data_IF_340462570909
#
_entry.id   IF_340462570909
#
_cell.length_a   1.000
_cell.length_b   1.000
_cell.length_c   1.000
_cell.angle_alpha   90.00
_cell.angle_beta   90.00
_cell.angle_gamma   90.00
#
_symmetry.space_group_name_H-M   'P 1'
#
loop_
_entity.id
_entity.type
_entity.pdbx_description
1 polymer ?
#
# COMPACT_ATOMS: atom_id res chain seq x y z
N UNK A 1 -0.46 -10.69 -21.41
CA UNK A 1 0.34 -9.61 -21.39
C UNK A 1 0.68 -9.48 -19.59
N UNK A 2 1.80 -9.41 -19.44
CA UNK A 2 2.69 -9.53 -17.86
C UNK A 2 2.00 -7.21 -17.41
N UNK A 3 1.18 -6.81 -16.40
CA UNK A 3 0.81 -5.81 -16.09
C UNK A 3 2.51 -5.35 -15.58
N UNK A 4 2.52 -4.10 -16.04
CA UNK A 4 3.42 -3.66 -15.37
C UNK A 4 3.52 -3.37 -13.86
N UNK A 5 4.91 -3.62 -13.16
CA UNK A 5 4.71 -3.05 -11.68
C UNK A 5 3.78 -2.05 -11.29
N UNK A 6 4.04 -1.08 -11.85
CA UNK A 6 3.72 0.16 -11.13
C UNK A 6 1.59 0.26 -11.56
N UNK A 7 1.47 -0.44 -12.31
CA UNK A 7 0.14 -0.74 -12.98
C UNK A 7 -0.72 -1.60 -11.85
N UNK A 8 0.07 -2.30 -11.28
CA UNK A 8 -0.38 -3.03 -10.11
C UNK A 8 -0.39 -2.74 -8.60
N UNK A 9 0.28 -1.51 -8.69
CA UNK A 9 0.37 -0.81 -7.52
C UNK A 9 -0.73 0.26 -7.49
N UNK A 10 -0.75 0.76 -8.50
CA UNK A 10 -1.73 1.98 -9.17
C UNK A 10 -3.73 0.67 -8.36
N UNK A 11 -3.58 -0.40 -8.75
CA UNK A 11 -5.07 -0.90 -9.04
C UNK A 11 -4.73 -1.75 -8.02
N UNK A 12 -3.55 -1.76 -6.98
CA UNK A 12 -3.81 -2.08 -5.47
C UNK A 12 -4.37 -0.52 -5.07
N UNK A 13 -3.99 0.50 -4.85
CA UNK A 13 -4.18 1.41 -4.04
C UNK A 13 -5.68 2.28 -4.62
N UNK A 14 -5.95 2.01 -5.95
CA UNK A 14 -7.60 1.95 -5.92
C UNK A 14 -8.22 1.10 -4.89
N UNK A 15 -7.80 -0.30 -5.28
CA UNK A 15 -9.25 -1.45 -4.94
C UNK A 15 -9.28 -1.24 -2.99
N UNK A 16 -8.12 -0.69 -2.42
CA UNK A 16 -7.70 -0.45 -1.27
C UNK A 16 -8.77 1.26 -0.70
N UNK A 17 -8.76 2.28 -1.41
CA UNK A 17 -8.93 3.10 -1.53
C UNK A 17 -10.81 3.12 -1.26
N UNK A 18 -11.21 2.22 -2.54
CA UNK A 18 -12.82 1.74 -2.59
C UNK A 18 -13.20 1.28 -1.49
N UNK A 19 -12.38 0.50 -1.16
CA UNK A 19 -12.61 -0.60 -0.01
C UNK A 19 -12.87 -0.03 1.47
N UNK A 20 -11.83 0.87 1.65
CA UNK A 20 -12.19 1.80 2.54
C UNK A 20 -13.15 2.97 2.53
N UNK A 21 -13.39 3.51 1.78
CA UNK A 21 -14.75 4.49 1.57
C UNK A 21 -16.19 3.89 1.70
N UNK A 22 -16.12 2.68 1.01
CA UNK A 22 -17.52 1.30 1.29
C UNK A 22 -17.38 1.13 3.08
N UNK A 23 -16.18 0.76 3.65
CA UNK A 23 -16.39 0.44 4.66
C UNK A 23 -16.47 1.46 5.79
N UNK A 24 -16.00 2.65 5.49
CA UNK A 24 -16.16 4.17 6.11
C UNK A 24 -17.88 4.57 6.29
N UNK A 25 -18.51 4.59 5.11
CA UNK A 25 -19.80 4.77 5.01
C UNK A 25 -20.69 3.67 5.17
N UNK A 26 -20.26 2.09 5.85
CA UNK A 26 -21.12 1.33 6.51
C UNK A 26 -20.91 1.74 7.97
N UNK A 27 -19.52 1.88 8.15
CA UNK A 27 -19.85 2.23 9.29
C UNK A 27 -20.21 3.36 9.80
N UNK A 28 -20.49 4.64 9.11
CA UNK A 28 -21.29 5.84 9.63
C UNK A 28 -22.94 5.87 10.01
N UNK A 29 -22.96 4.60 9.05
CA UNK A 29 -25.12 4.32 8.70
C UNK A 29 -24.79 3.30 9.93
N UNK A 30 -24.21 2.60 10.11
CA UNK A 30 -24.17 1.49 11.47
C UNK A 30 -24.01 2.17 12.65
N UNK A 31 -23.34 3.33 13.22
CA UNK A 31 -23.17 4.48 14.13
C UNK A 31 -24.26 5.41 14.03
N UNK A 32 -25.16 5.33 13.00
CA UNK A 32 -26.49 6.38 13.35
C UNK A 32 -27.79 5.17 13.74
N UNK A 33 -27.64 3.88 13.16
CA UNK A 33 -28.40 2.94 13.75
C UNK A 33 -27.92 2.81 14.92
N UNK A 34 -26.57 2.61 15.66
CA UNK A 34 -26.29 2.63 17.25
C UNK A 34 -26.78 4.04 18.21
N UNK A 35 -27.03 5.32 17.52
CA UNK A 35 -27.27 5.96 18.41
C UNK A 35 -28.95 5.97 19.14
N UNK A 36 -29.46 5.62 18.48
CA UNK A 36 -31.08 5.05 18.70
C UNK A 36 -31.36 4.38 19.82
N UNK A 37 -30.69 3.73 20.77
CA UNK A 37 -30.91 3.07 21.80
C UNK A 37 -29.66 1.92 22.11
N UNK A 38 -29.62 1.83 23.61
CA UNK A 38 -28.19 1.12 24.25
C UNK A 38 -28.69 -0.28 23.90
N UNK A 39 -29.41 -0.79 23.58
CA UNK A 39 -29.91 -2.02 23.04
C UNK A 39 -29.16 -2.41 21.41
N UNK A 40 -29.51 -1.34 20.51
CA UNK A 40 -28.48 -1.19 19.16
C UNK A 40 -27.14 -1.25 19.54
N UNK A 41 -26.55 -0.80 20.27
CA UNK A 41 -25.44 -0.56 20.26
C UNK A 41 -24.93 -1.78 21.05
N UNK A 42 -25.27 -2.75 21.75
CA UNK A 42 -24.83 -3.61 22.61
C UNK A 42 -25.21 -5.12 21.07
N UNK A 43 -25.98 -4.87 20.41
CA UNK A 43 -26.21 -6.03 19.29
C UNK A 43 -25.57 -5.65 18.11
N UNK A 44 -24.99 -4.51 17.98
CA UNK A 44 -24.08 -3.68 16.48
C UNK A 44 -22.45 -3.97 16.84
N UNK A 45 -22.43 -3.46 18.11
CA UNK A 45 -20.79 -4.01 18.76
C UNK A 45 -20.06 -4.75 17.77
N UNK A 46 -20.30 -5.75 17.97
CA UNK A 46 -19.77 -6.95 17.12
C UNK A 46 -19.35 -6.82 14.97
N UNK A 47 -20.38 -5.94 14.78
CA UNK A 47 -21.15 -5.68 13.62
C UNK A 47 -19.43 -4.37 13.45
N UNK A 48 -19.52 -3.70 13.95
CA UNK A 48 -18.69 -2.52 13.95
C UNK A 48 -17.08 -2.70 14.13
N UNK A 49 -17.06 -3.53 14.87
CA UNK A 49 -15.74 -4.28 15.30
C UNK A 49 -15.25 -5.00 14.06
N UNK A 50 -15.94 -5.41 13.13
CA UNK A 50 -15.54 -6.32 12.03
C UNK A 50 -15.32 -5.20 10.57
N UNK A 51 -15.83 -3.87 10.97
CA UNK A 51 -15.99 -2.77 9.80
C UNK A 51 -14.18 -2.26 10.61
N UNK A 52 -13.65 -2.27 11.73
CA UNK A 52 -12.86 -1.25 12.03
C UNK A 52 -11.63 -2.45 11.83
N UNK A 53 -11.86 -3.92 12.14
CA UNK A 53 -10.68 -4.40 11.67
C UNK A 53 -10.71 -4.41 10.06
N UNK A 54 -11.20 -4.61 8.92
CA UNK A 54 -11.29 -4.49 7.94
C UNK A 54 -10.30 -2.81 7.40
N UNK A 55 -10.89 -1.89 8.15
CA UNK A 55 -9.90 -0.78 8.19
C UNK A 55 -8.45 -1.15 8.42
N UNK A 56 -8.34 -2.00 9.54
CA UNK A 56 -6.69 -2.27 9.83
C UNK A 56 -5.87 -3.15 8.77
N UNK A 57 -6.67 -4.25 8.19
CA UNK A 57 -6.26 -4.56 7.34
C UNK A 57 -5.71 -3.82 6.34
N UNK A 58 -6.72 -3.13 5.69
CA UNK A 58 -6.50 -1.74 4.74
C UNK A 58 -4.97 -1.14 5.09
N UNK A 59 -4.61 -0.70 6.55
CA UNK A 59 -3.48 -0.20 6.95
C UNK A 59 -2.24 -1.16 6.59
N UNK A 60 -2.62 -2.27 7.02
CA UNK A 60 -1.19 -3.18 6.69
C UNK A 60 -0.98 -4.00 5.49
N UNK A 61 -1.91 -3.53 4.59
CA UNK A 61 -1.75 -3.36 2.82
C UNK A 61 -0.70 -2.60 3.03
N UNK A 62 -1.62 -1.16 2.92
CA UNK A 62 -0.88 -0.09 2.72
C UNK A 62 0.40 -0.28 3.11
N UNK A 63 0.71 -0.38 4.08
CA UNK A 63 2.33 -0.78 4.99
C UNK A 63 3.11 -1.91 3.88
N UNK A 64 2.45 -3.23 3.53
CA UNK A 64 2.79 -4.33 2.81
C UNK A 64 3.50 -3.03 1.17
N UNK A 65 3.01 -2.40 0.50
CA UNK A 65 2.74 -1.57 -0.78
C UNK A 65 3.70 -0.73 -0.34
N UNK A 66 3.94 -0.38 0.61
CA UNK A 66 4.95 1.31 0.82
C UNK A 66 6.94 0.08 1.10
N UNK A 67 6.51 -1.37 1.51
CA UNK A 67 7.73 -1.61 1.73
C UNK A 67 7.98 -1.99 0.40
N UNK A 68 7.21 -2.42 -0.70
CA UNK A 68 7.68 -3.32 -1.64
C UNK A 68 8.05 -1.51 -2.74
N UNK A 69 7.46 -1.00 -2.51
CA UNK A 69 7.84 0.32 -3.54
C UNK A 69 9.43 0.55 -3.19
N UNK A 70 9.54 1.10 -1.81
CA UNK A 70 11.03 1.10 -1.03
C UNK A 70 12.11 -0.03 -1.45
N UNK A 71 12.20 -1.58 -1.72
CA UNK A 71 12.72 -2.40 -2.21
C UNK A 71 13.40 -2.03 -3.55
N UNK A 72 11.80 -1.97 -4.18
CA UNK A 72 11.68 -1.58 -5.67
C UNK A 72 12.88 -0.11 -6.18
N UNK A 73 12.89 0.70 -4.77
CA UNK A 73 13.58 2.24 -5.10
C UNK A 73 15.04 1.37 -4.96
N UNK A 74 15.38 0.84 -3.69
CA UNK A 74 16.42 0.95 -3.09
C UNK A 74 17.21 -0.66 -4.45
N UNK A 75 16.59 -1.40 -4.80
CA UNK A 75 17.34 -2.21 -5.53
C UNK A 75 17.72 -1.78 -7.09
N UNK A 76 16.75 -0.60 -7.72
CA UNK A 76 17.28 0.46 -8.54
C UNK A 76 18.63 1.05 -8.31
N UNK A 77 18.57 1.77 -7.20
CA UNK A 77 20.22 2.46 -6.80
C UNK A 77 21.40 1.07 -6.43
N UNK A 78 21.26 -0.02 -6.11
CA UNK A 78 22.34 -0.79 -5.44
C UNK A 78 22.93 -1.80 -6.70
N UNK A 79 22.21 -1.93 -7.86
CA UNK A 79 23.13 -2.56 -8.62
C UNK A 79 23.17 -1.72 -10.30
N UNK A 80 23.25 -0.55 -10.57
CA UNK A 80 23.96 -0.07 -11.50
C UNK A 80 25.01 0.62 -11.28
N UNK A 81 26.23 0.65 -11.83
CA UNK A 81 27.07 1.79 -11.51
C UNK A 81 26.99 3.05 -11.98
N UNK A 82 27.35 4.35 -11.45
CA UNK A 82 26.83 5.21 -12.11
C UNK A 82 27.36 5.80 -12.95
N UNK A 83 27.04 6.27 -14.15
CA UNK A 83 27.55 6.98 -15.12
C UNK A 83 28.85 7.51 -15.13
N UNK A 84 29.38 7.94 -13.92
CA UNK A 84 30.58 8.25 -13.25
C UNK A 84 31.29 7.23 -13.16
N UNK A 85 31.03 6.31 -12.46
CA UNK A 85 31.61 4.92 -12.38
C UNK A 85 31.99 4.15 -13.59
N UNK A 86 31.06 4.11 -14.28
CA UNK A 86 31.45 3.31 -15.91
C UNK A 86 32.32 4.38 -16.62
N UNK A 87 32.40 5.85 -16.86
CA UNK A 87 33.24 6.45 -17.34
C UNK A 87 34.97 5.74 -16.77
N UNK A 88 34.91 6.03 -15.32
CA UNK A 88 36.19 5.76 -14.39
C UNK A 88 36.53 4.28 -14.89
N UNK A 89 35.73 3.06 -14.98
CA UNK A 89 35.65 1.75 -15.44
C UNK A 89 36.38 2.02 -16.74
N UNK A 90 36.19 2.54 -17.80
CA UNK A 90 36.26 2.64 -19.26
C UNK A 90 37.84 3.38 -19.35
N UNK A 91 37.97 4.56 -18.46
CA UNK A 91 39.45 4.93 -18.54
C UNK A 91 40.24 3.78 -17.81
N UNK A 92 40.46 3.38 -16.66
CA UNK A 92 40.75 2.19 -16.55
C UNK A 92 41.40 1.45 -17.11
N UNK A 93 40.03 1.15 -17.77
CA UNK A 93 40.41 -0.30 -18.68
C UNK A 93 41.47 0.36 -19.64
N UNK A 94 41.42 1.37 -20.55
CA UNK A 94 42.34 1.83 -21.40
C UNK A 94 43.77 2.78 -21.11
N UNK A 95 43.38 2.53 -19.88
CA UNK A 95 45.22 3.07 -19.36
C UNK A 95 46.01 1.39 -19.30
N UNK A 96 45.31 0.25 -19.23
CA UNK A 96 46.19 -1.21 -19.54
C UNK A 96 46.51 -1.74 -21.00
N UNK A 97 45.86 -0.97 -22.12
CA UNK A 97 46.25 -0.89 -23.32
C UNK A 97 47.31 -0.33 -23.80
#
# INVERSE_FOLDING_TARGET
MKKDLNSLIEQALTNINNDRQETESLLSELKEYMGVSKERYADSGNIAAKFVETLQRSNEQLVKLATLVYKKETQVNSASLSDEDKNNLFDIINEEK
#
